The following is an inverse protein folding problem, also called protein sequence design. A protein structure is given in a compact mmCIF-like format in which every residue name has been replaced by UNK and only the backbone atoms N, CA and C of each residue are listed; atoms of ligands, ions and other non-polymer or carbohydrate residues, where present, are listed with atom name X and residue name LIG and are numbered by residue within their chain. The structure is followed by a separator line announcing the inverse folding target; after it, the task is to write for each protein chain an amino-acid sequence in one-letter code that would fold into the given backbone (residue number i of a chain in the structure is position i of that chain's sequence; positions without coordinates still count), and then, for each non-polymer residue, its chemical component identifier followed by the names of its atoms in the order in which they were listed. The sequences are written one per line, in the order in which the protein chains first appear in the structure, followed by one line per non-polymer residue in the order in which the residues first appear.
data_IF_794714385079
#
_entry.id   IF_794714385079
#
_cell.length_a   1.000
_cell.length_b   1.000
_cell.length_c   1.000
_cell.angle_alpha   90.00
_cell.angle_beta   90.00
_cell.angle_gamma   90.00
#
_symmetry.space_group_name_H-M   'P 1'
#
loop_
_entity.id
_entity.type
_entity.pdbx_description
1 polymer ?
#
# COMPACT_ATOMS: atom_id res chain seq x y z
N UNK A 1 15.49 19.39 11.68
CA UNK A 1 14.29 19.38 10.30
C UNK A 1 13.64 18.16 10.23
N UNK A 2 12.17 17.83 10.03
CA UNK A 2 12.10 15.74 10.05
C UNK A 2 11.82 15.65 8.04
N UNK A 3 12.56 14.30 7.60
CA UNK A 3 12.40 14.22 6.45
C UNK A 3 11.11 14.00 5.74
N UNK A 4 10.50 14.06 4.94
CA UNK A 4 9.09 13.75 4.03
C UNK A 4 8.97 12.70 4.42
N UNK A 5 9.81 11.02 4.26
CA UNK A 5 9.51 9.75 4.93
C UNK A 5 9.03 9.97 6.57
N UNK A 6 10.10 10.44 7.14
CA UNK A 6 9.42 10.31 8.69
C UNK A 6 8.31 11.29 8.79
N UNK A 7 8.06 11.81 8.10
CA UNK A 7 6.57 12.56 7.95
C UNK A 7 5.11 11.54 7.73
N UNK A 8 5.92 10.68 6.63
CA UNK A 8 4.55 9.86 6.23
C UNK A 8 4.48 8.61 7.23
N UNK A 9 5.81 8.40 7.98
CA UNK A 9 5.49 7.31 8.82
C UNK A 9 4.77 7.79 10.10
N UNK A 10 4.94 8.75 10.84
CA UNK A 10 4.22 9.07 11.54
C UNK A 10 2.93 9.40 11.51
N UNK A 11 2.59 10.19 10.19
CA UNK A 11 0.77 10.54 9.81
C UNK A 11 0.08 8.55 9.86
N UNK A 12 0.82 7.88 8.99
CA UNK A 12 0.70 6.13 8.70
C UNK A 12 -0.05 5.74 9.98
N UNK A 13 1.39 5.83 11.00
CA UNK A 13 0.72 5.58 12.56
C UNK A 13 -0.56 5.91 13.17
N UNK A 14 -0.70 7.06 13.25
CA UNK A 14 -1.72 7.96 13.55
C UNK A 14 -3.42 7.22 12.87
N UNK A 15 -2.84 6.79 11.48
CA UNK A 15 -4.17 6.28 10.66
C UNK A 15 -4.18 4.72 10.99
N UNK A 16 -3.24 4.26 11.17
CA UNK A 16 -3.58 2.74 11.94
C UNK A 16 -4.33 2.45 13.04
N UNK A 17 -3.77 3.32 13.68
CA UNK A 17 -4.71 3.18 15.13
C UNK A 17 -6.00 3.55 14.89
N UNK A 18 -6.10 4.97 14.54
CA UNK A 18 -7.68 4.92 14.08
C UNK A 18 -8.85 4.24 13.29
N UNK A 19 -7.89 3.19 11.83
CA UNK A 19 -8.48 2.20 11.87
C UNK A 19 -8.74 1.43 12.11
N UNK A 20 -7.90 1.20 13.21
CA UNK A 20 -8.16 -0.56 14.19
C UNK A 20 -9.19 -0.45 15.19
N UNK A 21 -9.47 1.03 15.74
CA UNK A 21 -11.40 0.96 15.64
C UNK A 21 -11.92 1.10 15.61
N UNK A 22 -11.84 1.91 14.13
CA UNK A 22 -13.25 1.55 13.30
C UNK A 22 -13.49 0.06 12.65
N UNK A 23 -12.14 -0.16 11.96
CA UNK A 23 -12.49 -1.64 11.88
C UNK A 23 -11.14 -2.21 12.81
N UNK A 24 -11.70 -3.06 13.85
CA UNK A 24 -10.96 -4.13 14.42
C UNK A 24 -10.43 -5.35 13.60
N UNK A 25 -9.69 -5.56 14.09
CA UNK A 25 -9.07 -7.01 13.24
C UNK A 25 -9.68 -8.15 13.29
N UNK A 26 -9.91 -8.26 14.55
CA UNK A 26 -10.87 -9.44 14.90
C UNK A 26 -12.14 -9.43 14.34
N UNK A 27 -12.47 -8.30 13.93
CA UNK A 27 -13.94 -8.67 12.79
C UNK A 27 -13.93 -9.36 11.74
N UNK A 28 -12.72 -9.20 10.73
CA UNK A 28 -12.28 -10.01 9.94
C UNK A 28 -11.27 -11.02 9.79
N UNK A 29 -10.58 -11.50 11.01
CA UNK A 29 -9.31 -12.48 10.09
C UNK A 29 -9.62 -13.55 9.71
N UNK A 30 -10.39 -13.51 10.38
CA UNK A 30 -11.39 -14.98 10.27
C UNK A 30 -11.64 -16.08 8.43
N UNK A 31 -11.76 -14.77 7.68
CA UNK A 31 -12.41 -14.58 7.02
C UNK A 31 -11.51 -14.37 5.54
N UNK A 32 -10.27 -14.29 5.86
CA UNK A 32 -9.71 -13.77 5.00
C UNK A 32 -9.01 -14.95 4.54
N UNK A 33 -9.04 -15.38 3.12
CA UNK A 33 -7.95 -16.40 2.67
C UNK A 33 -6.64 -15.74 1.94
N UNK A 34 -6.00 -17.49 1.93
CA UNK A 34 -4.79 -17.48 1.23
C UNK A 34 -4.96 -16.63 -0.34
N UNK A 35 -3.82 -15.95 -0.82
CA UNK A 35 -3.55 -15.23 -1.94
C UNK A 35 -3.66 -16.25 -3.15
N UNK A 36 -4.80 -16.79 -4.17
CA UNK A 36 -4.68 -17.48 -5.17
C UNK A 36 -3.98 -17.17 -6.31
N UNK A 37 -3.33 -16.04 -6.52
CA UNK A 37 -2.53 -15.34 -7.56
C UNK A 37 -0.93 -15.68 -7.00
N UNK A 38 0.10 -16.07 -8.06
CA UNK A 38 1.58 -16.50 -7.62
C UNK A 38 1.99 -15.50 -8.05
N UNK A 39 2.26 -14.16 -7.54
CA UNK A 39 3.30 -13.05 -7.66
C UNK A 39 5.05 -13.18 -8.08
N UNK A 40 5.46 -13.97 -7.39
CA UNK A 40 6.74 -14.20 -7.62
C UNK A 40 6.72 -15.09 -8.83
N UNK A 41 6.14 -15.84 -9.35
CA UNK A 41 5.86 -16.48 -10.37
C UNK A 41 6.09 -15.67 -11.61
N UNK A 42 5.27 -14.46 -11.42
CA UNK A 42 4.60 -13.64 -12.51
C UNK A 42 6.18 -12.78 -12.96
N UNK A 43 7.09 -13.04 -12.06
CA UNK A 43 7.95 -12.23 -11.86
C UNK A 43 8.72 -12.68 -12.83
N UNK A 44 9.42 -14.29 -12.41
CA UNK A 44 10.33 -14.96 -12.91
C UNK A 44 10.45 -15.04 -14.37
N UNK A 45 11.39 -15.22 -14.81
CA UNK A 45 12.08 -15.83 -16.35
C UNK A 45 12.47 -14.95 -16.67
N UNK A 46 13.70 -15.07 -17.98
CA UNK A 46 14.90 -14.47 -18.75
C UNK A 46 13.93 -12.99 -19.40
N UNK A 47 13.14 -12.66 -19.35
CA UNK A 47 12.30 -11.28 -19.65
C UNK A 47 12.26 -10.25 -18.75
N UNK A 48 12.44 -9.27 -19.41
CA UNK A 48 11.97 -7.96 -17.96
C UNK A 48 10.44 -7.98 -18.22
N UNK A 49 10.21 -8.30 -16.44
CA UNK A 49 9.05 -8.15 -15.93
C UNK A 49 8.96 -5.98 -16.00
N UNK A 50 7.54 -5.70 -15.77
CA UNK A 50 6.83 -4.70 -15.85
C UNK A 50 6.00 -4.44 -14.74
N UNK A 51 6.18 -4.20 -13.37
CA UNK A 51 5.23 -3.48 -12.57
C UNK A 51 4.15 -2.67 -12.60
N UNK A 52 3.51 -2.16 -13.44
CA UNK A 52 2.79 -0.82 -13.35
C UNK A 52 1.81 -0.41 -12.47
N UNK A 53 2.13 0.57 -12.48
CA UNK A 53 1.52 1.22 -10.61
C UNK A 53 0.17 2.04 -11.28
N UNK A 54 -0.60 2.27 -10.34
CA UNK A 54 -1.87 2.93 -10.35
C UNK A 54 -1.53 4.01 -9.60
N UNK A 55 -1.37 5.33 -9.69
CA UNK A 55 -1.12 6.33 -8.78
C UNK A 55 -1.70 7.52 -8.98
N UNK A 56 -2.60 8.19 -8.60
CA UNK A 56 -3.08 9.25 -8.67
C UNK A 56 -2.21 10.85 -7.75
N UNK A 57 -1.79 10.46 -7.05
CA UNK A 57 -1.06 11.98 -6.51
C UNK A 57 0.49 11.25 -5.79
N UNK A 58 1.49 12.00 -5.71
CA UNK A 58 2.50 11.55 -4.68
C UNK A 58 3.07 12.89 -4.40
N UNK A 59 4.21 12.33 -3.17
CA UNK A 59 4.43 13.52 -2.14
C UNK A 59 5.19 14.86 -3.21
N UNK A 60 6.08 13.96 -3.94
CA UNK A 60 7.19 15.20 -4.74
C UNK A 60 6.62 15.79 -5.84
N UNK A 61 5.32 15.02 -6.85
CA UNK A 61 4.61 16.19 -8.03
C UNK A 61 3.25 16.46 -7.68
N UNK A 62 2.59 16.24 -6.40
CA UNK A 62 1.31 16.56 -6.00
C UNK A 62 -0.02 15.83 -6.73
N UNK A 63 -1.15 16.39 -7.26
CA UNK A 63 -2.15 15.13 -8.15
C UNK A 63 -1.41 15.11 -9.29
N UNK A 64 -0.85 13.66 -9.56
CA UNK A 64 -0.33 12.90 -11.05
C UNK A 64 -1.62 13.21 -12.23
N UNK A 65 -2.43 12.63 -11.56
CA UNK A 65 -3.66 12.33 -12.40
C UNK A 65 -5.20 13.12 -11.59
N UNK A 66 -5.86 13.37 -12.55
CA UNK A 66 -7.18 14.51 -12.08
C UNK A 66 -8.27 13.58 -11.53
N UNK A 67 -8.00 12.52 -12.34
CA UNK A 67 -9.60 11.25 -12.63
C UNK A 67 -9.51 10.21 -11.86
#
# INVERSE_FOLDING_TARGET
MQTVLAKIVADKAIWVEARKQQQPLASFQNEIQPSTRHFYDALQGARTAFILECKKASPSKGVIRDD
#
